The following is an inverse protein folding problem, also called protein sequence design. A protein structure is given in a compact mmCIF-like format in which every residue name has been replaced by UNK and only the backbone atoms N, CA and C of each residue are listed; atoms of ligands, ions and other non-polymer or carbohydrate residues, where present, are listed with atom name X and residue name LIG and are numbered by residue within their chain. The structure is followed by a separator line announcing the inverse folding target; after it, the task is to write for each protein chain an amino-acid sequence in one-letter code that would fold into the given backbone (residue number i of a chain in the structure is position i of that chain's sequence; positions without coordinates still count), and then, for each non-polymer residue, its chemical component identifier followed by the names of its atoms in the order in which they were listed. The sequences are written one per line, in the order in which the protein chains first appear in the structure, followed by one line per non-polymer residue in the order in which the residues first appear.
data_IF_650177668716
#
_entry.id   IF_650177668716
#
_cell.length_a   1.000
_cell.length_b   1.000
_cell.length_c   1.000
_cell.angle_alpha   90.00
_cell.angle_beta   90.00
_cell.angle_gamma   90.00
#
_symmetry.space_group_name_H-M   'P 1'
#
loop_
_entity.id
_entity.type
_entity.pdbx_description
1 polymer ?
#
# COMPACT_ATOMS: atom_id res chain seq x y z
N UNK A 1 2.27 0.55 -4.60
CA UNK A 1 2.79 1.85 -3.65
C UNK A 1 3.67 0.62 -2.73
N UNK A 2 3.97 1.21 -1.52
CA UNK A 2 4.40 0.70 -0.43
C UNK A 2 3.80 1.09 1.00
N UNK A 3 3.52 0.77 1.95
CA UNK A 3 2.73 0.42 2.96
C UNK A 3 3.48 -0.26 4.21
N UNK A 4 3.46 -0.09 5.58
CA UNK A 4 3.60 -1.12 6.66
C UNK A 4 2.89 -2.44 6.14
N UNK A 5 3.25 -3.28 6.65
CA UNK A 5 2.19 -4.50 6.37
C UNK A 5 1.66 -4.93 7.67
N UNK A 6 0.06 -4.73 7.37
CA UNK A 6 -0.89 -5.03 8.46
C UNK A 6 -0.52 -6.35 9.71
N UNK A 7 0.29 -6.86 9.32
CA UNK A 7 0.23 -8.00 10.25
C UNK A 7 1.35 -8.51 10.74
N UNK A 8 2.08 -7.89 10.32
CA UNK A 8 3.79 -8.25 10.38
C UNK A 8 4.20 -6.78 11.15
N UNK A 9 4.56 -7.37 12.71
CA UNK A 9 4.99 -6.40 14.06
C UNK A 9 6.47 -6.39 13.38
N UNK A 10 7.02 -5.24 13.68
CA UNK A 10 8.54 -5.01 14.13
C UNK A 10 8.72 -6.11 15.17
N UNK A 11 10.59 -6.06 14.52
CA UNK A 11 11.22 -7.46 15.42
C UNK A 11 12.22 -6.82 15.54
N UNK A 12 12.63 -6.82 16.98
CA UNK A 12 14.06 -5.98 17.48
C UNK A 12 15.06 -7.51 17.44
N UNK A 13 16.41 -7.80 16.26
CA UNK A 13 17.31 -8.33 16.31
C UNK A 13 18.58 -7.75 16.98
N UNK A 14 19.52 -8.27 17.05
CA UNK A 14 20.68 -8.32 17.57
C UNK A 14 21.72 -6.92 16.82
N UNK A 15 21.21 -6.72 15.72
CA UNK A 15 22.13 -5.33 14.70
C UNK A 15 20.09 -4.29 14.72
N UNK A 16 19.17 -4.33 15.67
CA UNK A 16 18.39 -3.22 15.23
C UNK A 16 17.14 -3.48 14.96
N UNK A 17 16.30 -2.85 15.00
CA UNK A 17 14.95 -3.46 14.48
C UNK A 17 14.72 -3.28 13.24
N UNK A 18 14.01 -4.50 12.73
CA UNK A 18 13.39 -4.92 11.52
C UNK A 18 11.84 -4.76 11.12
N UNK A 19 11.62 -3.83 10.12
CA UNK A 19 10.31 -3.87 10.03
C UNK A 19 9.96 -4.32 8.59
N UNK A 20 8.69 -4.19 8.38
CA UNK A 20 7.99 -4.96 6.91
C UNK A 20 7.46 -3.71 6.22
N UNK A 21 7.52 -4.13 5.37
CA UNK A 21 7.19 -3.09 4.45
C UNK A 21 6.74 -3.47 3.36
N UNK A 22 5.36 -3.90 3.27
CA UNK A 22 4.47 -4.54 1.94
C UNK A 22 4.45 -3.48 0.62
N UNK A 23 4.56 -4.23 -0.50
CA UNK A 23 4.62 -3.67 -1.59
C UNK A 23 2.86 -4.23 -2.05
N UNK A 24 2.02 -3.25 -2.41
CA UNK A 24 0.73 -2.99 -3.16
C UNK A 24 0.44 -2.55 -4.53
N UNK A 25 0.13 -3.54 -5.11
CA UNK A 25 0.21 -3.11 -6.74
C UNK A 25 -1.03 -2.39 -6.55
N UNK A 26 -1.07 -1.32 -7.78
CA UNK A 26 -1.76 -0.22 -7.81
C UNK A 26 -2.48 0.03 -9.37
N UNK A 27 -3.31 0.91 -10.25
CA UNK A 27 -3.59 1.30 -10.89
C UNK A 27 -2.31 2.53 -11.75
N UNK A 28 -2.28 3.08 -12.60
CA UNK A 28 -1.64 3.80 -13.26
C UNK A 28 -2.20 5.15 -12.87
N UNK A 29 -3.85 5.30 -12.84
CA UNK A 29 -4.63 6.65 -12.45
C UNK A 29 -4.62 6.36 -10.61
N UNK A 30 -4.57 5.35 -9.97
CA UNK A 30 -4.62 5.44 -8.29
C UNK A 30 -2.87 5.83 -8.04
N UNK A 31 -1.85 5.36 -8.83
CA UNK A 31 -1.02 6.15 -8.54
C UNK A 31 -0.46 7.59 -8.68
N UNK A 32 -1.00 8.13 -9.41
CA UNK A 32 -1.08 9.80 -10.10
C UNK A 32 -1.96 10.57 -8.93
N UNK A 33 -3.14 9.48 -8.95
CA UNK A 33 -4.21 10.30 -7.84
C UNK A 33 -3.06 10.77 -6.61
N UNK A 34 -2.59 9.36 -5.90
CA UNK A 34 -1.78 9.57 -4.68
C UNK A 34 -0.37 10.44 -5.00
N UNK A 35 0.34 10.66 -5.84
CA UNK A 35 1.29 11.58 -6.31
C UNK A 35 1.11 12.98 -6.18
N UNK A 36 -0.12 13.07 -6.95
CA UNK A 36 -0.99 14.61 -7.32
C UNK A 36 -1.44 15.25 -5.83
N UNK A 37 -1.10 15.00 -5.13
CA UNK A 37 -1.96 15.34 -3.18
C UNK A 37 -0.08 15.52 -2.93
N UNK A 38 0.51 16.96 -2.44
CA UNK A 38 1.01 17.04 -1.42
C UNK A 38 2.47 16.83 -1.99
N UNK A 39 3.40 15.97 -1.13
CA UNK A 39 4.76 15.68 -1.79
C UNK A 39 4.67 13.84 -2.25
N UNK A 40 3.38 13.37 -2.44
CA UNK A 40 2.84 12.05 -2.68
C UNK A 40 3.40 11.27 -1.33
N UNK A 41 3.67 10.92 -0.86
CA UNK A 41 3.52 10.39 0.36
C UNK A 41 2.25 10.94 1.16
N UNK A 42 2.15 11.52 1.98
CA UNK A 42 0.56 11.36 2.30
C UNK A 42 -0.51 11.29 1.32
N UNK A 43 -0.85 11.80 0.25
CA UNK A 43 -1.39 10.67 -0.63
C UNK A 43 -1.20 9.46 -0.63
N UNK A 44 -0.14 8.58 -0.85
CA UNK A 44 0.14 7.75 -0.67
C UNK A 44 -0.57 6.58 0.11
N UNK A 45 -0.35 7.47 1.67
CA UNK A 45 -0.85 6.86 2.84
C UNK A 45 -2.36 6.69 2.74
N UNK A 46 -3.27 8.17 2.69
CA UNK A 46 -4.60 8.02 2.25
C UNK A 46 -4.96 7.38 1.47
N UNK A 47 -4.36 7.03 0.05
CA UNK A 47 -5.29 5.88 -0.79
C UNK A 47 -4.85 4.76 -0.13
N UNK A 48 -4.18 4.43 0.48
CA UNK A 48 -3.53 2.63 1.30
C UNK A 48 -4.98 2.52 2.24
N UNK A 49 -4.63 3.37 2.97
CA UNK A 49 -6.02 3.63 4.55
C UNK A 49 -7.29 3.18 3.62
N UNK A 50 -8.08 3.94 2.23
CA UNK A 50 -9.25 4.16 1.71
C UNK A 50 -9.21 2.38 1.14
N UNK A 51 -8.17 1.91 0.57
CA UNK A 51 -8.13 0.64 0.31
C UNK A 51 -8.15 -0.44 1.19
N UNK A 52 -7.65 0.12 2.38
CA UNK A 52 -7.87 -1.11 3.63
C UNK A 52 -9.33 -1.28 4.39
N UNK A 53 -10.25 -0.22 3.65
CA UNK A 53 -11.46 0.06 4.13
C UNK A 53 -12.25 -1.63 3.54
N UNK A 54 -12.19 -2.01 2.65
CA UNK A 54 -12.59 -2.69 1.54
C UNK A 54 -11.69 -3.92 1.53
N UNK A 55 -10.13 -4.05 1.71
CA UNK A 55 -9.35 -4.84 1.35
C UNK A 55 -8.44 -4.73 2.68
N UNK A 56 -8.84 -5.10 4.09
CA UNK A 56 -7.93 -5.00 4.99
C UNK A 56 -6.13 -5.48 5.41
N UNK A 57 -5.91 -6.24 4.38
CA UNK A 57 -4.55 -6.74 4.13
C UNK A 57 -3.85 -6.44 3.05
N UNK A 58 -4.62 -5.52 2.14
CA UNK A 58 -4.38 -4.71 1.35
C UNK A 58 -3.44 -6.02 -0.23
N UNK A 59 -3.95 -7.12 0.02
CA UNK A 59 -3.51 -8.35 -1.25
C UNK A 59 -4.35 -7.63 -2.30
N UNK A 60 -2.97 -7.62 -3.14
CA UNK A 60 -2.99 -7.58 -4.80
C UNK A 60 -3.78 -8.27 -5.35
N UNK A 61 -4.93 -7.79 -6.08
CA UNK A 61 -5.69 -9.12 -6.88
C UNK A 61 -5.26 -8.59 -8.57
N UNK A 62 -4.58 -9.00 -9.06
CA UNK A 62 -3.69 -9.09 -10.29
C UNK A 62 -4.73 -8.73 -11.74
N UNK A 63 -5.80 -9.35 -10.97
CA UNK A 63 -6.83 -9.43 -12.28
C UNK A 63 -8.37 -8.56 -11.88
N UNK A 64 -8.15 -7.41 -11.30
CA UNK A 64 -9.10 -6.64 -11.29
C UNK A 64 -9.37 -5.93 -11.82
N UNK A 65 -8.52 -5.53 -13.03
CA UNK A 65 -9.21 -4.79 -14.03
C UNK A 65 -9.32 -5.58 -15.06
N UNK A 66 -9.50 -7.44 -15.33
CA UNK A 66 -9.27 -7.73 -16.48
C UNK A 66 -10.69 -7.66 -17.49
N UNK A 67 -11.46 -7.19 -16.28
CA UNK A 67 -13.17 -7.05 -16.59
C UNK A 67 -13.78 -5.74 -16.71
N UNK A 68 -12.98 -4.92 -16.93
CA UNK A 68 -13.28 -3.26 -17.12
C UNK A 68 -12.96 -3.34 -18.47
N UNK A 69 -14.24 -3.40 -19.54
CA UNK A 69 -14.53 -3.12 -20.72
C UNK A 69 -15.79 -2.85 -21.14
#
# INVERSE_FOLDING_TARGET
MFGEDPQLAQIDTGFGPLRFVQLVGATADTLAAAQSQGDGVQGTLQMLESMAESNPLLVTDIRRGVHLK
#
